data_IF_623324192238
#
_entry.id   IF_623324192238
#
_cell.length_a   1.000
_cell.length_b   1.000
_cell.length_c   1.000
_cell.angle_alpha   90.00
_cell.angle_beta   90.00
_cell.angle_gamma   90.00
#
_symmetry.space_group_name_H-M   'P 1'
#
loop_
_entity.id
_entity.type
_entity.pdbx_description
1 polymer ?
#
# COMPACT_ATOMS: atom_id res chain seq x y z
N UNK A 1 25.44 -7.47 9.05
CA UNK A 1 25.98 -6.77 8.05
C UNK A 1 23.72 -6.63 7.61
N UNK A 2 23.56 -5.81 7.82
CA UNK A 2 21.97 -5.47 8.06
C UNK A 2 21.68 -5.52 6.38
N UNK A 3 20.43 -6.45 6.13
CA UNK A 3 20.43 -6.85 4.94
C UNK A 3 19.63 -5.81 4.27
N UNK A 4 19.21 -5.04 3.34
CA UNK A 4 19.02 -3.19 3.18
C UNK A 4 17.72 -4.01 2.43
N UNK A 5 16.78 -5.16 2.91
CA UNK A 5 15.35 -5.93 2.81
C UNK A 5 14.43 -5.57 3.62
N UNK A 6 14.98 -5.45 5.02
CA UNK A 6 14.58 -5.67 6.04
C UNK A 6 13.51 -3.90 6.51
N UNK A 7 13.12 -3.17 5.98
CA UNK A 7 12.31 -2.43 5.93
C UNK A 7 10.93 -2.89 7.11
N UNK A 8 10.76 -2.37 7.81
CA UNK A 8 9.43 -2.66 9.28
C UNK A 8 8.06 -2.14 8.14
N UNK A 9 7.24 -3.49 8.38
CA UNK A 9 6.04 -3.00 7.66
C UNK A 9 5.64 -1.23 8.29
N UNK A 10 5.96 -0.70 9.05
CA UNK A 10 5.82 0.66 8.98
C UNK A 10 6.16 1.53 8.26
N UNK A 11 8.15 0.65 7.76
CA UNK A 11 8.89 1.65 6.59
C UNK A 11 7.99 1.62 5.50
N UNK A 12 7.30 0.06 5.09
CA UNK A 12 6.34 0.23 4.22
C UNK A 12 5.47 1.07 3.80
N UNK A 13 4.64 1.40 4.93
CA UNK A 13 3.62 2.33 5.24
C UNK A 13 4.25 3.69 4.62
N UNK A 14 5.27 4.05 4.62
CA UNK A 14 6.33 5.66 4.67
C UNK A 14 6.82 5.63 3.42
N UNK A 15 6.84 4.85 2.79
CA UNK A 15 8.09 4.42 1.53
C UNK A 15 6.34 4.55 0.62
N UNK A 16 6.93 5.58 -0.49
CA UNK A 16 6.13 5.66 -1.62
C UNK A 16 6.13 4.79 -2.96
N UNK A 17 7.22 3.63 -2.46
CA UNK A 17 7.42 2.59 -3.67
C UNK A 17 6.94 1.04 -3.55
N UNK A 18 6.47 0.26 -4.16
CA UNK A 18 6.04 -0.85 -3.49
C UNK A 18 6.78 -1.63 -2.48
N UNK A 19 6.15 -1.95 -1.30
CA UNK A 19 6.00 -2.98 -0.75
C UNK A 19 7.55 -4.31 -1.30
N UNK A 20 8.36 -4.80 -0.35
CA UNK A 20 8.87 -5.90 -1.07
C UNK A 20 8.40 -7.28 -1.71
N UNK A 21 7.26 -7.62 -0.96
CA UNK A 21 6.51 -8.91 -1.63
C UNK A 21 5.28 -8.52 -1.56
N UNK A 22 4.31 -9.20 -2.40
CA UNK A 22 2.92 -9.22 -2.26
C UNK A 22 2.36 -9.44 -1.31
N UNK A 23 2.61 -9.92 0.02
CA UNK A 23 1.85 -10.43 1.05
C UNK A 23 2.05 -9.01 2.33
N UNK A 24 3.44 -8.20 1.57
CA UNK A 24 3.48 -7.10 2.59
C UNK A 24 2.96 -5.94 2.12
N UNK A 25 2.48 -5.70 0.78
CA UNK A 25 1.91 -4.31 0.07
C UNK A 25 0.21 -4.75 0.38
N UNK A 26 -0.29 -6.04 0.33
CA UNK A 26 -1.42 -6.32 0.75
C UNK A 26 -2.27 -5.99 2.22
N UNK A 27 -1.00 -6.04 3.17
CA UNK A 27 -1.42 -5.54 4.73
C UNK A 27 -1.25 -4.19 4.37
N UNK A 28 -0.10 -3.70 3.57
CA UNK A 28 -0.53 -2.48 3.48
C UNK A 28 -1.49 -1.55 3.15
N UNK A 29 -2.01 -2.11 1.83
CA UNK A 29 -3.58 -1.51 1.43
C UNK A 29 -4.51 -2.22 2.56
N UNK A 30 -4.44 -3.06 3.42
CA UNK A 30 -5.46 -3.19 4.36
C UNK A 30 -5.32 -2.05 5.38
N UNK A 31 -4.38 -1.94 5.74
CA UNK A 31 -4.33 -0.89 7.05
C UNK A 31 -4.79 0.37 6.18
N UNK A 32 -4.40 0.73 5.16
CA UNK A 32 -4.72 2.06 4.58
C UNK A 32 -6.30 2.01 4.63
N UNK A 33 -7.16 1.22 4.06
CA UNK A 33 -8.60 0.92 3.88
C UNK A 33 -9.27 0.89 5.93
N UNK A 34 -9.11 0.14 7.00
CA UNK A 34 -9.09 0.74 8.28
C UNK A 34 -8.74 2.01 8.49
N UNK A 35 -8.09 2.49 7.91
CA UNK A 35 -7.77 4.55 8.70
C UNK A 35 -8.91 4.86 7.45
N UNK A 36 -9.01 4.80 6.51
CA UNK A 36 -9.71 5.36 5.97
C UNK A 36 -11.49 5.10 6.38
N UNK A 37 -11.84 3.55 6.78
CA UNK A 37 -13.03 3.38 7.70
C UNK A 37 -13.36 3.99 8.62
N UNK A 38 -12.25 4.72 8.95
CA UNK A 38 -12.02 5.44 11.17
C UNK A 38 -12.37 6.57 10.32
N UNK A 39 -11.66 7.01 9.39
CA UNK A 39 -11.80 8.36 9.18
C UNK A 39 -13.35 9.10 8.38
N UNK A 40 -13.98 8.11 8.19
CA UNK A 40 -15.45 7.82 7.47
C UNK A 40 -16.15 8.22 8.58
N UNK A 41 -15.90 7.42 9.88
CA UNK A 41 -16.34 7.01 11.04
C UNK A 41 -16.43 8.44 11.99
N UNK A 42 -15.56 9.38 11.58
CA UNK A 42 -15.38 10.55 12.18
C UNK A 42 -15.78 11.27 11.34
N UNK A 43 -15.86 11.67 10.39
CA UNK A 43 -15.94 12.74 9.21
C UNK A 43 -17.47 12.76 8.61
N UNK A 44 -17.39 11.25 8.29
CA UNK A 44 -18.78 11.32 8.18
C UNK A 44 -19.00 11.54 6.04
N UNK A 45 -20.14 10.92 5.52
CA UNK A 45 -19.78 10.92 4.06
C UNK A 45 -20.02 12.56 3.50
N UNK A 46 -19.07 12.76 2.78
CA UNK A 46 -18.78 14.09 1.93
C UNK A 46 -18.69 13.96 0.87
N UNK A 47 -18.08 14.87 -0.40
CA UNK A 47 -17.62 14.73 -1.71
C UNK A 47 -16.17 14.69 -1.75
N UNK A 48 -15.35 15.60 -1.09
CA UNK A 48 -14.03 15.81 -0.57
C UNK A 48 -13.66 14.33 -0.44
N UNK A 49 -14.33 13.52 1.14
CA UNK A 49 -14.18 12.54 1.32
C UNK A 49 -13.89 11.22 0.41
N UNK A 50 -15.29 11.59 -0.79
CA UNK A 50 -14.74 10.51 -1.82
C UNK A 50 -13.76 10.78 -3.18
N UNK A 51 -13.51 11.92 -2.83
CA UNK A 51 -12.73 12.53 -3.67
C UNK A 51 -10.97 11.72 -3.24
N UNK A 52 -10.67 11.75 -1.78
CA UNK A 52 -9.55 11.30 -1.38
C UNK A 52 -9.63 9.79 -1.62
N UNK A 53 -10.46 9.41 -1.31
CA UNK A 53 -10.84 7.41 -1.38
C UNK A 53 -10.10 7.37 -3.11
N UNK A 54 -10.85 8.32 -4.33
CA UNK A 54 -10.43 7.82 -4.86
C UNK A 54 -9.06 7.84 -5.42
N UNK A 55 -8.39 9.13 -4.85
CA UNK A 55 -6.83 9.19 -5.34
C UNK A 55 -6.31 8.35 -4.44
N UNK A 56 -6.78 7.96 -3.45
CA UNK A 56 -6.06 6.80 -2.76
C UNK A 56 -6.26 5.47 -3.21
N UNK A 57 -7.27 5.19 -3.98
CA UNK A 57 -7.54 3.98 -4.54
C UNK A 57 -6.51 3.72 -5.84
N UNK A 58 -6.30 5.00 -6.67
CA UNK A 58 -5.56 4.70 -7.63
C UNK A 58 -3.84 4.74 -7.20
N UNK A 59 -3.39 5.57 -6.08
CA UNK A 59 -2.13 5.43 -5.68
C UNK A 59 -1.88 4.07 -5.09
N UNK A 60 -2.75 3.19 -4.51
CA UNK A 60 -2.36 1.98 -4.26
C UNK A 60 -2.62 0.93 -5.43
N UNK A 61 -3.50 1.43 -6.37
CA UNK A 61 -3.51 0.52 -7.88
C UNK A 61 -2.32 0.32 -8.47
N UNK A 62 -1.73 1.72 -8.52
CA UNK A 62 -0.37 2.08 -9.48
C UNK A 62 1.04 1.58 -8.36
N UNK A 63 0.92 1.44 -7.21
CA UNK A 63 2.10 1.15 -6.47
C UNK A 63 1.97 -0.38 -6.58
N UNK A 64 0.19 -1.04 -6.56
CA UNK A 64 0.92 -2.42 -6.68
C UNK A 64 1.12 -3.00 -8.13
N UNK A 65 0.75 -2.28 -8.86
CA UNK A 65 1.31 -2.75 -10.10
C UNK A 65 2.01 -2.67 -10.37
N UNK A 66 3.27 -1.65 -10.08
CA UNK A 66 4.40 -1.52 -10.07
C UNK A 66 4.99 -2.83 -9.00
N UNK A 67 4.73 -2.97 -8.03
CA UNK A 67 5.12 -4.02 -7.63
C UNK A 67 4.91 -5.43 -8.21
N UNK A 68 4.23 -5.63 -8.67
CA UNK A 68 3.71 -6.75 -9.73
C UNK A 68 4.79 -7.46 -10.56
N UNK A 69 5.58 -6.17 -10.80
CA UNK A 69 6.48 -6.47 -12.08
C UNK A 69 7.79 -6.99 -11.24
N UNK A 70 7.78 -6.49 -10.63
CA UNK A 70 8.88 -6.61 -9.44
C UNK A 70 9.19 -7.66 -8.87
N UNK A 71 8.18 -8.34 -8.19
CA UNK A 71 7.69 -9.72 -7.35
C UNK A 71 7.82 -11.14 -8.19
N UNK A 72 7.30 -10.86 -9.81
CA UNK A 72 7.04 -11.45 -10.86
C UNK A 72 8.15 -11.96 -11.31
N UNK A 73 9.16 -11.69 -11.47
CA UNK A 73 10.73 -11.61 -11.74
C UNK A 73 11.65 -12.36 -10.57
N UNK A 74 11.16 -12.00 -9.47
CA UNK A 74 11.79 -12.74 -8.06
C UNK A 74 11.45 -14.49 -7.95
N UNK A 75 9.85 -14.44 -8.45
CA UNK A 75 9.71 -15.37 -8.28
C UNK A 75 9.74 -16.35 -9.53
N UNK A 76 10.31 -15.57 -11.25
CA UNK A 76 10.47 -16.45 -12.04
C UNK A 76 12.06 -16.62 -11.60
N UNK A 77 12.99 -16.61 -10.62
CA UNK A 77 14.28 -16.34 -10.40
C UNK A 77 14.74 -17.66 -9.15
N UNK A 78 13.19 -17.73 -9.09
CA UNK A 78 13.45 -19.30 -7.76
C UNK A 78 13.50 -20.40 -8.40
#
# INVERSE_FOLDING_TARGET
MREPHEGSLLTDLMDIGPAPTMGRELVVIVVNIAIIGVLFAIIGSNPVFWILVAALAVYAGIRFVIGLRGWNRAEAQR
#
